data_IF_616073079490
#
_entry.id   IF_616073079490
#
_cell.length_a   1.000
_cell.length_b   1.000
_cell.length_c   1.000
_cell.angle_alpha   90.00
_cell.angle_beta   90.00
_cell.angle_gamma   90.00
#
_symmetry.space_group_name_H-M   'P 1'
#
loop_
_entity.id
_entity.type
_entity.pdbx_description
1 polymer ?
#
# COMPACT_ATOMS: atom_id res chain seq x y z
N UNK A 1 -61.66 3.40 -6.48
CA UNK A 1 -60.47 3.73 -5.29
C UNK A 1 -60.17 2.02 -5.15
N UNK A 2 -59.07 1.61 -5.63
CA UNK A 2 -58.20 0.34 -5.58
C UNK A 2 -57.28 0.50 -4.10
N UNK A 3 -57.49 -0.43 -3.32
CA UNK A 3 -56.62 -0.36 -2.31
C UNK A 3 -55.07 -1.20 -2.45
N UNK A 4 -53.84 -0.33 -2.23
CA UNK A 4 -52.76 -0.78 -2.80
C UNK A 4 -52.32 -2.17 -1.88
N UNK A 5 -51.85 -3.33 -1.52
CA UNK A 5 -51.18 -4.28 -1.02
C UNK A 5 -50.38 -3.69 -0.11
N UNK A 6 -50.52 -4.89 1.23
CA UNK A 6 -49.98 -4.51 2.79
C UNK A 6 -48.68 -4.96 2.80
N UNK A 7 -48.17 -5.44 1.16
CA UNK A 7 -46.58 -5.65 1.48
C UNK A 7 -46.07 -4.42 1.80
N UNK A 8 -46.28 -3.22 1.29
CA UNK A 8 -45.38 -2.23 0.81
C UNK A 8 -45.00 -1.53 2.22
N UNK A 9 -45.66 -1.91 3.05
CA UNK A 9 -46.10 -1.45 4.62
C UNK A 9 -45.11 -2.19 5.70
N UNK A 10 -45.83 -3.10 5.46
CA UNK A 10 -44.57 -4.67 5.90
C UNK A 10 -43.08 -3.79 6.20
N UNK A 11 -42.69 -4.22 4.75
CA UNK A 11 -41.10 -3.78 4.57
C UNK A 11 -40.49 -2.35 4.58
N UNK A 12 -41.39 -1.40 4.79
CA UNK A 12 -40.85 0.11 5.20
C UNK A 12 -41.02 -0.24 7.00
N UNK A 13 -41.63 -0.89 7.56
CA UNK A 13 -41.74 -1.53 9.11
C UNK A 13 -40.50 -1.83 9.57
N UNK A 14 -39.96 -3.23 8.88
CA UNK A 14 -38.85 -4.14 9.21
C UNK A 14 -37.55 -2.97 9.10
N UNK A 15 -37.42 -1.82 8.36
CA UNK A 15 -36.98 -0.88 8.08
C UNK A 15 -36.73 0.41 8.93
N UNK A 16 -37.69 0.55 9.53
CA UNK A 16 -38.05 1.50 10.21
C UNK A 16 -37.69 0.88 11.88
N UNK A 17 -37.72 -0.31 11.69
CA UNK A 17 -37.40 -1.08 13.45
C UNK A 17 -36.04 -1.03 13.91
N UNK A 18 -35.09 -0.48 12.95
CA UNK A 18 -33.77 0.23 13.29
C UNK A 18 -34.01 1.63 13.97
N UNK A 19 -35.31 1.14 15.50
CA UNK A 19 -35.04 2.12 16.78
C UNK A 19 -33.90 1.75 17.56
N UNK A 20 -32.90 2.23 17.51
CA UNK A 20 -32.15 2.13 18.88
C UNK A 20 -32.26 1.58 20.11
N UNK A 21 -31.97 0.29 19.82
CA UNK A 21 -31.68 -0.66 20.99
C UNK A 21 -30.38 -0.38 21.66
N UNK A 22 -30.68 0.38 22.79
CA UNK A 22 -29.08 0.43 23.26
C UNK A 22 -28.48 -1.09 23.84
N UNK A 23 -27.77 -1.31 23.05
CA UNK A 23 -27.14 -3.07 23.45
C UNK A 23 -25.67 -2.23 23.71
N UNK A 24 -24.96 -3.41 24.67
CA UNK A 24 -23.81 -3.61 24.99
C UNK A 24 -22.73 -4.23 23.55
N UNK A 25 -21.52 -3.25 23.60
CA UNK A 25 -20.59 -3.71 22.79
C UNK A 25 -19.43 -3.98 23.42
N UNK A 26 -18.98 -5.16 22.73
CA UNK A 26 -17.79 -6.07 23.72
C UNK A 26 -16.33 -4.82 23.16
N UNK A 27 -15.02 -4.37 23.72
CA UNK A 27 -14.61 -3.17 23.19
C UNK A 27 -13.27 -3.66 22.37
N UNK A 28 -12.96 -5.12 22.61
CA UNK A 28 -11.55 -5.88 21.85
C UNK A 28 -12.43 -6.50 20.76
N UNK A 29 -13.35 -7.02 20.52
CA UNK A 29 -14.51 -7.33 19.50
C UNK A 29 -14.39 -6.00 18.28
N UNK A 30 -15.14 -5.29 19.16
CA UNK A 30 -15.33 -3.89 17.75
C UNK A 30 -14.08 -3.47 17.05
N UNK A 31 -12.96 -3.19 18.23
CA UNK A 31 -11.61 -3.20 17.66
C UNK A 31 -10.72 -3.77 17.18
N UNK A 32 -11.21 -5.24 17.22
CA UNK A 32 -10.57 -6.60 16.49
C UNK A 32 -11.16 -6.46 14.86
N UNK A 33 -12.62 -5.60 14.83
CA UNK A 33 -13.13 -5.88 13.43
C UNK A 33 -13.05 -4.80 12.94
N UNK A 34 -12.92 -3.67 13.53
CA UNK A 34 -12.54 -2.38 12.60
C UNK A 34 -11.24 -2.37 12.70
N UNK A 35 -10.55 -3.10 13.12
CA UNK A 35 -8.65 -2.93 12.94
C UNK A 35 -8.83 -4.13 11.57
N UNK A 36 -9.42 -4.89 11.43
CA UNK A 36 -9.16 -5.97 10.38
C UNK A 36 -9.74 -4.91 8.99
N UNK A 37 -10.85 -4.43 9.49
CA UNK A 37 -11.34 -3.40 8.12
C UNK A 37 -10.49 -2.68 7.51
N UNK A 38 -9.77 -1.78 8.57
CA UNK A 38 -9.03 -0.94 7.90
C UNK A 38 -7.35 -1.75 7.21
N UNK A 39 -7.37 -2.51 7.93
CA UNK A 39 -6.11 -2.95 6.97
C UNK A 39 -6.40 -3.77 5.66
N UNK A 40 -7.33 -4.45 5.19
CA UNK A 40 -8.06 -5.29 4.12
C UNK A 40 -8.24 -3.85 3.32
N UNK A 41 -9.24 -3.08 3.97
CA UNK A 41 -9.88 -2.10 2.48
C UNK A 41 -9.42 -0.74 2.29
N UNK A 42 -8.34 -0.49 3.20
CA UNK A 42 -6.97 0.86 3.41
C UNK A 42 -6.06 0.64 3.50
N UNK A 43 -5.46 0.06 4.41
CA UNK A 43 -4.14 -0.24 3.90
C UNK A 43 -3.56 -1.10 3.02
N UNK A 44 -3.74 -2.14 2.82
CA UNK A 44 -3.65 -3.58 2.12
C UNK A 44 -3.58 -2.26 0.14
N UNK A 45 -4.69 -1.65 0.06
CA UNK A 45 -4.66 -0.39 -0.99
C UNK A 45 -3.65 0.24 -1.59
N UNK A 46 -3.26 0.88 -0.53
CA UNK A 46 -2.40 1.56 -0.41
C UNK A 46 -1.01 1.40 -0.27
N UNK A 47 -0.43 0.21 0.31
CA UNK A 47 0.53 -0.36 0.12
C UNK A 47 0.58 -0.63 -1.50
N UNK A 48 -0.13 -1.62 -1.86
CA UNK A 48 -0.17 -2.31 -3.62
C UNK A 48 0.10 -0.72 -4.33
N UNK A 49 -0.52 0.11 -4.09
CA UNK A 49 -0.69 1.84 -4.80
C UNK A 49 1.02 1.82 -5.02
N UNK A 50 1.59 2.14 -3.40
CA UNK A 50 2.90 2.32 -3.05
C UNK A 50 3.96 1.78 -4.27
N UNK A 51 3.85 -0.12 -3.57
CA UNK A 51 4.60 -0.73 -4.08
C UNK A 51 4.48 -0.44 -6.08
N UNK A 52 3.93 -0.69 -6.45
CA UNK A 52 3.47 -0.53 -7.75
C UNK A 52 4.45 0.90 -8.42
N UNK A 53 4.10 2.02 -7.38
CA UNK A 53 4.95 3.17 -7.88
C UNK A 53 6.25 3.58 -7.53
N UNK A 54 6.87 2.35 -6.40
CA UNK A 54 8.00 2.79 -6.27
C UNK A 54 8.68 1.56 -7.25
N UNK A 55 8.25 0.29 -7.79
CA UNK A 55 8.50 -0.53 -8.92
C UNK A 55 8.42 0.27 -9.97
N UNK A 56 7.80 1.00 -10.97
CA UNK A 56 7.36 1.70 -11.81
C UNK A 56 8.69 3.00 -11.53
N UNK A 57 9.07 3.61 -10.61
CA UNK A 57 10.16 4.47 -10.88
C UNK A 57 11.54 3.27 -10.64
N UNK A 58 11.98 2.49 -10.25
CA UNK A 58 12.95 1.61 -10.38
C UNK A 58 13.31 1.06 -11.75
N UNK A 59 12.13 0.81 -12.47
CA UNK A 59 12.11 0.35 -13.92
C UNK A 59 12.38 1.50 -14.96
N UNK A 60 12.23 2.72 -14.01
CA UNK A 60 12.76 3.98 -15.15
C UNK A 60 14.08 4.61 -14.90
N UNK A 61 14.44 4.35 -13.83
CA UNK A 61 16.13 4.33 -13.38
C UNK A 61 16.76 3.27 -14.21
N UNK A 62 16.09 2.24 -14.50
CA UNK A 62 17.10 0.90 -15.38
C UNK A 62 16.97 1.80 -16.74
N UNK A 63 18.35 2.52 -17.40
CA UNK A 63 18.30 2.66 -18.20
C UNK A 63 19.33 2.28 -19.33
N UNK A 64 19.00 1.16 -20.19
CA UNK A 64 20.21 0.47 -20.76
C UNK A 64 20.87 1.16 -22.19
N UNK A 65 22.12 1.73 -22.15
CA UNK A 65 22.26 2.23 -23.18
C UNK A 65 23.11 1.51 -23.82
N UNK A 66 23.08 1.41 -25.93
CA UNK A 66 23.76 0.72 -26.38
C UNK A 66 24.80 1.21 -27.28
N UNK A 67 25.90 1.30 -27.20
CA UNK A 67 26.67 2.74 -28.29
C UNK A 67 26.79 1.90 -29.65
N UNK A 68 25.97 2.69 -29.92
CA UNK A 68 26.07 2.54 -31.72
C UNK A 68 26.68 2.54 -32.53
N UNK A 69 27.64 2.11 -33.31
CA UNK A 69 28.52 2.66 -33.99
C UNK A 69 27.98 1.54 -35.29
N UNK A 70 27.00 1.94 -36.20
CA UNK A 70 26.62 0.89 -37.54
C UNK A 70 25.42 0.69 -37.59
N UNK A 71 24.93 1.13 -38.79
CA UNK A 71 23.24 1.02 -39.35
C UNK A 71 22.97 -0.73 -39.60
N UNK A 72 22.55 -1.40 -38.96
CA UNK A 72 21.99 -2.77 -38.62
C UNK A 72 20.50 -2.90 -37.58
N UNK A 73 19.84 -2.39 -38.42
CA UNK A 73 18.08 -2.63 -37.59
C UNK A 73 17.74 -3.78 -36.63
N UNK A 74 18.70 -5.23 -37.02
CA UNK A 74 18.28 -6.17 -36.14
C UNK A 74 18.82 -6.09 -35.16
N UNK A 75 19.72 -5.32 -34.80
CA UNK A 75 20.50 -5.36 -33.32
C UNK A 75 20.11 -4.31 -32.19
N UNK A 76 19.08 -2.95 -33.02
CA UNK A 76 18.38 -2.06 -32.14
C UNK A 76 17.07 -2.68 -31.53
N UNK A 77 16.44 -3.55 -31.82
CA UNK A 77 15.54 -4.69 -31.91
C UNK A 77 15.96 -5.35 -30.73
N UNK A 78 16.96 -5.81 -30.64
CA UNK A 78 17.54 -6.97 -29.70
C UNK A 78 17.97 -6.14 -28.11
N UNK A 79 18.41 -4.95 -28.50
CA UNK A 79 18.48 -3.94 -27.62
C UNK A 79 17.43 -3.74 -26.38
N UNK A 80 16.36 -3.43 -27.19
CA UNK A 80 14.94 -2.75 -26.71
C UNK A 80 14.00 -4.14 -26.20
N UNK A 81 14.61 -5.03 -26.93
CA UNK A 81 13.89 -6.69 -25.96
C UNK A 81 14.78 -6.63 -24.34
N UNK A 82 16.10 -6.51 -24.65
CA UNK A 82 16.74 -6.72 -23.97
C UNK A 82 16.79 -5.98 -22.61
N UNK A 83 16.75 -4.44 -22.90
CA UNK A 83 15.91 -3.21 -22.26
C UNK A 83 14.66 -3.72 -21.52
N UNK A 84 13.67 -4.12 -21.99
CA UNK A 84 12.24 -4.97 -21.82
C UNK A 84 12.17 -5.62 -20.95
N UNK A 85 12.93 -7.17 -20.62
CA UNK A 85 13.43 -7.88 -20.06
C UNK A 85 14.29 -7.27 -18.79
N UNK A 86 14.83 -6.30 -18.88
CA UNK A 86 15.51 -6.01 -17.47
C UNK A 86 15.04 -5.50 -16.82
N UNK A 87 14.09 -4.32 -17.17
CA UNK A 87 12.87 -3.42 -16.71
C UNK A 87 12.09 -4.41 -16.18
N UNK A 88 11.55 -5.40 -16.98
CA UNK A 88 10.36 -6.48 -16.35
C UNK A 88 11.22 -6.85 -14.86
N UNK A 89 11.95 -7.93 -14.98
CA UNK A 89 13.01 -8.12 -14.11
C UNK A 89 13.08 -7.13 -12.85
N UNK A 90 13.37 -5.97 -13.33
CA UNK A 90 13.50 -5.27 -12.13
C UNK A 90 12.29 -4.77 -11.04
N UNK A 91 11.24 -4.92 -12.10
CA UNK A 91 9.83 -4.36 -11.58
C UNK A 91 9.66 -5.49 -11.00
N UNK A 92 9.87 -6.33 -11.26
CA UNK A 92 9.21 -8.31 -10.26
C UNK A 92 9.96 -8.18 -9.17
N UNK A 93 11.17 -8.31 -9.23
CA UNK A 93 11.97 -8.23 -8.01
C UNK A 93 11.75 -7.05 -6.65
N UNK A 94 11.67 -5.94 -7.81
CA UNK A 94 11.08 -4.42 -6.62
C UNK A 94 10.40 -5.11 -5.47
N UNK A 95 8.99 -5.59 -6.41
CA UNK A 95 7.64 -6.08 -6.20
C UNK A 95 7.50 -6.96 -4.85
N UNK A 96 8.65 -7.77 -5.52
CA UNK A 96 8.68 -9.79 -4.58
C UNK A 96 9.68 -8.68 -2.93
N UNK A 97 10.48 -7.77 -3.34
CA UNK A 97 10.90 -6.94 -2.38
C UNK A 97 10.48 -6.25 -1.06
N UNK A 98 9.38 -5.48 -2.03
CA UNK A 98 8.77 -4.55 -0.56
C UNK A 98 7.79 -4.99 0.50
N UNK A 99 7.17 -6.20 0.43
CA UNK A 99 6.16 -6.73 0.88
C UNK A 99 7.11 -7.43 2.25
N UNK A 100 7.78 -8.00 2.37
CA UNK A 100 9.16 -8.14 3.65
C UNK A 100 9.10 -6.06 4.08
N UNK A 101 9.91 -5.48 3.23
CA UNK A 101 10.28 -4.21 3.66
C UNK A 101 9.25 -3.71 4.55
N UNK A 102 7.98 -3.70 3.71
CA UNK A 102 6.88 -3.07 4.42
C UNK A 102 6.44 -3.74 6.23
N UNK A 103 6.47 -5.10 6.36
CA UNK A 103 6.19 -5.84 7.11
C UNK A 103 7.02 -5.14 8.59
N UNK A 104 8.23 -5.13 8.23
CA UNK A 104 9.47 -4.88 8.89
C UNK A 104 9.30 -3.70 9.47
N UNK A 105 8.83 -1.97 8.77
CA UNK A 105 8.65 -1.41 9.02
C UNK A 105 7.13 -0.81 9.60
N UNK A 106 6.30 -1.60 9.11
CA UNK A 106 4.59 -1.11 9.31
C UNK A 106 4.12 -1.71 10.65
N UNK A 107 4.62 -2.83 11.43
CA UNK A 107 4.36 -3.44 12.58
C UNK A 107 3.59 -1.90 13.64
N UNK A 108 4.03 -1.05 14.06
CA UNK A 108 3.64 -0.20 13.98
C UNK A 108 2.08 0.19 13.97
N UNK A 109 1.39 -0.07 12.22
CA UNK A 109 0.28 -0.52 12.03
C UNK A 109 -0.53 -1.63 11.79
N UNK A 110 -0.23 -2.77 12.23
CA UNK A 110 -0.50 -3.89 12.44
C UNK A 110 -1.85 -4.08 12.95
N UNK A 111 -2.37 -5.44 12.79
CA UNK A 111 -3.56 -5.21 13.33
C UNK A 111 -4.07 -5.50 14.85
N UNK A 112 -2.28 -5.63 15.34
CA UNK A 112 -2.33 -5.79 16.88
C UNK A 112 -2.34 -4.27 17.57
N UNK A 113 -1.59 -3.54 16.95
CA UNK A 113 -1.10 -2.62 17.21
C UNK A 113 -2.82 -1.55 17.02
N UNK A 114 -3.09 -1.60 15.72
CA UNK A 114 -4.50 -1.12 15.76
C UNK A 114 -5.68 -1.15 16.19
N UNK A 115 -5.51 -2.19 17.14
CA UNK A 115 -6.81 -3.09 17.51
C UNK A 115 -6.85 -2.17 18.78
N UNK A 116 -5.91 -2.42 19.40
CA UNK A 116 -5.18 -1.46 20.86
C UNK A 116 -5.24 0.08 20.54
N UNK A 117 -4.77 0.33 19.87
CA UNK A 117 -4.92 2.21 19.78
C UNK A 117 -6.63 2.38 19.72
N UNK A 118 -7.33 1.29 18.62
CA UNK A 118 -8.77 1.74 18.65
C UNK A 118 -9.61 1.58 19.58
N UNK A 119 -9.10 0.65 20.83
CA UNK A 119 -9.83 0.41 22.09
C UNK A 119 -9.63 1.45 22.98
N UNK A 120 -7.88 2.15 22.76
CA UNK A 120 -7.68 3.64 23.80
C UNK A 120 -7.93 4.28 23.31
N UNK A 121 -8.75 4.62 22.04
CA UNK A 121 -9.60 5.76 21.51
C UNK A 121 -10.92 5.28 21.87
N UNK A 122 -11.49 4.31 21.58
CA UNK A 122 -12.85 4.22 22.60
C UNK A 122 -13.33 4.38 23.71
N UNK A 123 -12.18 3.83 24.69
CA UNK A 123 -12.45 4.21 25.88
C UNK A 123 -11.89 5.57 26.71
N UNK A 124 -11.31 6.53 25.52
CA UNK A 124 -10.94 7.82 25.82
C UNK A 124 -12.13 8.42 25.66
N UNK A 125 -12.86 8.57 24.42
CA UNK A 125 -14.29 9.19 24.10
C UNK A 125 -15.55 8.60 24.67
N UNK A 126 -15.41 7.47 25.60
CA UNK A 126 -16.37 6.55 25.84
C UNK A 126 -15.90 5.90 27.11
N UNK A 127 -15.42 6.30 28.59
CA UNK A 127 -15.19 6.25 29.89
C UNK A 127 -15.53 4.65 30.29
N UNK A 128 -15.08 3.61 30.72
CA UNK A 128 -15.41 2.73 31.30
C UNK A 128 -14.77 1.48 31.81
N UNK A 129 -14.78 1.09 33.01
CA UNK A 129 -14.33 0.44 33.63
C UNK A 129 -14.32 -1.06 33.43
N UNK A 130 -15.18 -1.30 32.29
CA UNK A 130 -15.06 -2.89 31.67
C UNK A 130 -15.01 -2.76 30.49
N UNK A 131 -14.74 -4.12 29.90
CA UNK A 131 -14.41 -4.34 28.67
C UNK A 131 -15.48 -4.24 27.79
N UNK A 132 -17.13 -3.48 28.22
CA UNK A 132 -17.50 -3.56 27.71
C UNK A 132 -18.24 -2.15 27.73
N UNK A 133 -19.68 -1.70 26.95
CA UNK A 133 -19.53 -0.57 26.47
C UNK A 133 -21.21 -0.44 25.09
N UNK A 134 -21.65 0.58 26.05
CA UNK A 134 -23.23 1.31 25.19
C UNK A 134 -22.64 1.39 23.64
N UNK A 135 -23.36 0.80 23.06
CA UNK A 135 -23.87 1.63 21.03
C UNK A 135 -23.72 2.79 21.06
N UNK A 136 -24.89 3.38 21.95
CA UNK A 136 -24.78 4.81 21.88
C UNK A 136 -23.50 6.00 21.53
N UNK A 137 -22.59 5.42 22.95
CA UNK A 137 -21.51 6.32 23.29
C UNK A 137 -20.79 6.09 22.11
N UNK A 138 -20.59 5.02 21.23
CA UNK A 138 -19.42 5.16 20.83
C UNK A 138 -20.26 5.76 19.07
N UNK A 139 -21.56 5.56 18.69
CA UNK A 139 -22.36 5.97 17.93
C UNK A 139 -22.07 7.87 18.05
N UNK A 140 -22.28 8.59 19.09
CA UNK A 140 -22.33 10.17 19.47
C UNK A 140 -21.00 10.48 19.26
N UNK A 141 -19.53 9.32 19.30
CA UNK A 141 -18.24 10.04 19.86
C UNK A 141 -18.04 9.39 18.35
N UNK A 142 -18.19 8.97 17.36
CA UNK A 142 -17.96 7.72 16.14
C UNK A 142 -16.84 8.94 14.77
N UNK A 143 -17.38 10.02 14.56
CA UNK A 143 -16.40 11.32 13.82
C UNK A 143 -14.99 11.30 15.10
N UNK A 144 -15.02 11.66 16.04
CA UNK A 144 -13.79 11.35 16.93
C UNK A 144 -12.96 10.27 16.69
N UNK A 145 -13.61 9.45 17.40
CA UNK A 145 -12.78 7.89 17.02
C UNK A 145 -12.30 7.67 15.35
N UNK A 146 -13.09 8.06 15.01
CA UNK A 146 -12.68 7.63 13.65
C UNK A 146 -11.46 9.05 13.24
N UNK A 147 -11.60 10.14 13.63
CA UNK A 147 -10.74 11.06 13.05
C UNK A 147 -9.53 10.79 13.65
N UNK A 148 -9.34 10.35 14.73
CA UNK A 148 -7.74 9.95 15.62
C UNK A 148 -7.70 8.77 15.09
N UNK A 149 -8.35 7.65 14.81
CA UNK A 149 -7.64 6.55 14.26
C UNK A 149 -6.97 7.10 12.14
N UNK A 150 -8.20 7.55 12.30
CA UNK A 150 -7.59 8.21 10.87
C UNK A 150 -6.06 8.99 10.87
N UNK A 151 -5.73 9.88 11.60
CA UNK A 151 -4.92 10.40 12.00
C UNK A 151 -3.92 9.70 12.34
N UNK A 152 -3.60 8.68 12.91
CA UNK A 152 -2.88 7.97 13.65
C UNK A 152 -2.28 6.79 12.61
N UNK A 153 -3.04 6.22 11.53
CA UNK A 153 -2.51 5.61 10.51
C UNK A 153 -2.03 6.22 9.22
N UNK A 154 -2.48 7.83 9.00
CA UNK A 154 -1.74 8.70 8.60
C UNK A 154 -0.29 8.77 8.62
N UNK A 155 -0.33 9.48 9.71
CA UNK A 155 1.21 9.77 10.59
C UNK A 155 2.36 8.51 10.54
N UNK A 156 1.88 7.27 10.68
CA UNK A 156 2.61 6.39 10.66
C UNK A 156 2.84 5.96 9.33
N UNK A 157 1.90 6.16 8.20
CA UNK A 157 2.22 6.10 7.20
C UNK A 157 2.79 6.59 6.38
N UNK A 158 3.27 8.11 6.92
CA UNK A 158 4.02 9.14 6.21
C UNK A 158 5.70 8.79 6.99
N UNK A 159 5.31 8.37 7.59
CA UNK A 159 6.79 8.33 8.68
C UNK A 159 7.28 6.67 8.00
N UNK A 160 6.98 5.94 7.96
CA UNK A 160 6.85 4.53 7.44
C UNK A 160 7.52 4.40 6.04
N UNK A 161 6.57 5.45 4.72
CA UNK A 161 7.33 5.54 3.51
C UNK A 161 8.34 6.35 3.53
N UNK A 162 8.96 7.42 4.56
CA UNK A 162 10.32 8.45 4.65
C UNK A 162 11.18 7.27 5.15
N UNK A 163 10.89 6.36 6.20
CA UNK A 163 12.25 5.22 6.28
C UNK A 163 12.49 4.15 4.87
N UNK A 164 11.43 3.79 4.17
CA UNK A 164 11.40 3.15 3.20
C UNK A 164 12.29 3.37 2.08
N UNK A 165 12.06 4.94 2.06
CA UNK A 165 12.78 5.88 0.86
C UNK A 165 14.01 5.85 1.35
N UNK A 166 14.80 6.11 2.32
CA UNK A 166 15.29 6.88 3.04
C UNK A 166 16.74 5.73 3.05
N UNK A 167 16.26 4.67 3.52
CA UNK A 167 16.80 3.67 4.47
C UNK A 167 17.00 2.42 3.50
N UNK A 168 15.68 2.15 2.71
CA UNK A 168 15.95 0.43 2.57
C UNK A 168 15.44 0.37 1.16
N UNK A 169 15.20 1.32 0.32
CA UNK A 169 15.65 1.52 -1.18
C UNK A 169 16.72 1.85 -1.93
N UNK A 170 17.47 2.45 -1.16
CA UNK A 170 19.15 2.86 -1.66
C UNK A 170 19.64 1.67 -1.63
N UNK A 171 19.98 0.80 -0.49
CA UNK A 171 20.55 -0.49 -1.03
C UNK A 171 19.80 -1.39 -1.94
N UNK A 172 18.55 -1.44 -2.04
CA UNK A 172 17.91 -2.27 -2.30
C UNK A 172 18.01 -1.97 -4.21
N UNK A 173 18.38 -0.73 -4.36
CA UNK A 173 18.87 -0.36 -6.03
C UNK A 173 20.18 -0.49 -6.13
N UNK A 174 21.55 -0.79 -5.51
CA UNK A 174 22.51 -1.16 -5.31
C UNK A 174 22.51 -2.17 -5.61
N UNK A 175 21.61 -3.27 -5.25
CA UNK A 175 21.30 -4.94 -5.35
C UNK A 175 21.11 -5.02 -6.77
N UNK A 176 19.67 -4.40 -7.12
CA UNK A 176 19.22 -4.23 -8.44
C UNK A 176 20.20 -3.58 -9.52
N UNK A 177 21.12 -2.58 -9.55
CA UNK A 177 22.26 -1.75 -10.21
C UNK A 177 23.46 -3.34 -10.69
N UNK A 178 24.02 -3.83 -9.55
CA UNK A 178 24.72 -5.44 -9.09
C UNK A 178 24.52 -6.24 -10.42
N UNK A 179 23.17 -6.49 -10.22
CA UNK A 179 23.01 -7.78 -10.92
C UNK A 179 22.71 -7.20 -12.59
N UNK A 180 21.76 -6.12 -12.97
CA UNK A 180 22.01 -6.01 -14.11
C UNK A 180 23.08 -5.53 -14.67
N UNK A 181 23.86 -4.90 -14.05
CA UNK A 181 25.36 -4.81 -14.71
C UNK A 181 26.43 -6.20 -15.32
N UNK A 182 25.94 -7.34 -13.57
CA UNK A 182 26.53 -8.67 -13.91
C UNK A 182 25.54 -9.28 -15.12
N UNK A 183 24.56 -9.63 -15.51
CA UNK A 183 23.59 -9.40 -16.50
C UNK A 183 24.43 -9.27 -17.76
N UNK A 184 24.54 -7.60 -18.10
CA UNK A 184 24.80 -6.84 -18.87
C UNK A 184 26.41 -7.29 -19.30
N UNK A 185 27.10 -7.49 -18.46
CA UNK A 185 28.45 -7.60 -18.36
C UNK A 185 28.65 -9.08 -19.37
N UNK A 186 27.78 -10.18 -18.68
CA UNK A 186 27.73 -11.35 -19.33
C UNK A 186 27.46 -11.46 -20.89
N UNK A 187 26.05 -10.80 -21.24
CA UNK A 187 25.62 -10.33 -22.66
C UNK A 187 26.56 -9.62 -23.11
N UNK A 188 26.97 -9.25 -22.75
CA UNK A 188 28.50 -8.14 -23.63
C UNK A 188 29.61 -8.87 -24.03
N UNK A 189 29.84 -9.79 -23.09
CA UNK A 189 31.33 -11.38 -23.34
C UNK A 189 30.38 -12.13 -24.59
N UNK A 190 28.91 -12.73 -24.23
CA UNK A 190 28.11 -13.51 -25.13
C UNK A 190 28.40 -12.82 -26.99
N UNK A 191 28.23 -11.45 -26.88
CA UNK A 191 27.99 -10.97 -27.70
C UNK A 191 29.74 -10.83 -28.90
N UNK A 192 30.67 -10.74 -27.47
CA UNK A 192 32.12 -10.39 -27.81
C UNK A 192 32.82 -11.51 -28.76
N UNK A 193 32.36 -12.91 -28.03
CA UNK A 193 32.94 -14.65 -28.50
C UNK A 193 31.55 -14.62 -29.75
N UNK A 194 30.67 -13.89 -29.67
CA UNK A 194 30.30 -14.51 -31.20
C UNK A 194 31.02 -13.20 -32.50
N UNK A 195 31.07 -12.50 -31.75
CA UNK A 195 31.65 -11.25 -32.98
C UNK A 195 33.31 -11.28 -33.17
N UNK A 196 33.47 -12.57 -33.70
CA UNK A 196 35.09 -12.77 -34.17
C UNK A 196 35.71 -12.32 -35.50
N UNK A 197 34.58 -11.19 -36.24
CA UNK A 197 35.45 -9.95 -37.09
C UNK A 197 34.67 -9.13 -36.31
N UNK A 198 35.89 -7.89 -36.48
CA UNK A 198 35.89 -6.59 -36.36
C UNK A 198 34.80 -5.84 -35.27
N UNK A 199 35.92 -5.65 -34.13
CA UNK A 199 35.67 -4.11 -33.59
C UNK A 199 34.59 -3.44 -33.30
N UNK A 200 33.77 -3.89 -32.12
CA UNK A 200 32.50 -3.60 -31.06
C UNK A 200 32.43 -4.27 -29.61
N UNK A 201 32.79 -3.40 -28.77
CA UNK A 201 33.02 -2.86 -27.48
C UNK A 201 31.46 -2.28 -26.97
N UNK A 202 30.30 -2.90 -26.99
CA UNK A 202 29.11 -2.81 -26.13
C UNK A 202 28.96 -2.79 -25.51
N UNK A 203 29.43 -2.17 -24.29
CA UNK A 203 29.29 -1.68 -22.57
C UNK A 203 28.02 -1.13 -22.76
N UNK A 204 26.86 -1.76 -22.29
CA UNK A 204 26.08 -1.46 -21.67
C UNK A 204 25.97 -1.19 -20.22
N UNK A 205 25.81 -0.34 -19.76
CA UNK A 205 25.27 0.48 -18.57
C UNK A 205 24.42 1.09 -17.72
N UNK A 206 23.70 0.75 -16.69
CA UNK A 206 22.64 1.55 -16.05
C UNK A 206 23.67 2.38 -15.77
N UNK A 207 23.14 3.37 -16.22
CA UNK A 207 23.43 5.31 -15.72
C UNK A 207 23.07 6.15 -14.52
N UNK A 208 22.10 5.57 -13.90
CA UNK A 208 21.20 6.71 -12.74
C UNK A 208 21.55 6.11 -11.47
N UNK A 209 21.76 7.09 -10.39
CA UNK A 209 21.75 7.01 -9.16
C UNK A 209 21.07 7.27 -8.77
N UNK A 210 20.47 6.71 -7.31
CA UNK A 210 18.74 6.79 -6.97
C UNK A 210 19.25 8.48 -5.78
N UNK A 211 19.48 9.30 -6.66
CA UNK A 211 20.21 10.57 -5.68
C UNK A 211 18.84 11.83 -5.62
N UNK A 212 17.57 11.31 -5.97
CA UNK A 212 15.88 11.78 -5.86
C UNK A 212 15.27 11.72 -4.99
N UNK A 213 15.80 11.00 -3.74
CA UNK A 213 15.23 10.17 -2.31
C UNK A 213 14.08 11.04 -2.22
N UNK A 214 14.51 12.67 -1.92
CA UNK A 214 13.33 13.65 -1.26
C UNK A 214 12.27 13.85 -2.47
N UNK A 215 12.24 13.72 -3.97
CA UNK A 215 11.19 14.15 -4.76
C UNK A 215 10.16 12.60 -4.60
N UNK A 216 10.79 11.53 -4.63
CA UNK A 216 10.32 10.04 -4.59
C UNK A 216 9.33 10.23 -3.00
N UNK A 217 9.69 11.07 -2.30
CA UNK A 217 9.00 10.63 -0.99
C UNK A 217 8.05 11.59 -0.90
N UNK A 218 8.23 13.37 -1.24
CA UNK A 218 6.96 13.66 -1.74
C UNK A 218 6.07 13.62 -2.88
N UNK A 219 6.14 12.77 -4.42
CA UNK A 219 5.19 11.99 -4.27
C UNK A 219 4.58 10.66 -3.82
N UNK A 220 5.79 9.87 -3.18
CA UNK A 220 4.58 8.71 -2.53
C UNK A 220 4.16 9.27 -1.01
N UNK A 221 4.16 10.72 -0.34
CA UNK A 221 3.57 10.93 0.21
C UNK A 221 2.61 11.46 -0.31
N UNK A 222 2.06 11.96 -1.19
CA UNK A 222 0.69 12.75 -1.77
C UNK A 222 -0.25 11.02 -2.56
N UNK A 223 1.05 10.19 -2.92
CA UNK A 223 0.25 8.96 -3.39
C UNK A 223 -0.63 8.38 -1.95
N UNK A 224 -0.30 8.03 -1.00
CA UNK A 224 -1.01 8.04 0.40
C UNK A 224 -2.16 8.66 0.70
N UNK A 225 -2.15 10.61 0.76
CA UNK A 225 -3.25 11.19 0.41
C UNK A 225 -4.47 11.01 -0.78
N UNK A 226 -4.10 10.51 -1.73
CA UNK A 226 -5.07 9.89 -3.00
C UNK A 226 -5.34 8.41 -2.50
N UNK A 227 -5.09 7.48 -2.04
CA UNK A 227 -5.62 6.36 -1.47
C UNK A 227 -6.02 5.83 -0.27
N UNK A 228 -5.71 6.69 0.69
CA UNK A 228 -6.03 6.56 2.45
C UNK A 228 -6.98 7.49 2.17
N UNK A 229 -8.29 6.97 1.71
CA UNK A 229 -9.35 7.97 2.34
C UNK A 229 -10.30 8.40 3.09
N UNK A 230 -10.32 9.83 3.67
CA UNK A 230 -10.56 9.81 5.38
C UNK A 230 -11.90 9.31 5.10
N UNK A 231 -11.56 8.08 6.57
CA UNK A 231 -12.47 7.52 6.94
C UNK A 231 -13.56 8.17 7.53
N UNK A 232 -15.34 8.13 6.97
CA UNK A 232 -16.29 8.05 7.41
C UNK A 232 -16.77 7.77 8.35
N UNK A 233 -17.62 8.42 9.17
CA UNK A 233 -18.62 7.66 10.22
C UNK A 233 -19.77 6.35 9.74
N UNK A 234 -20.46 6.59 9.14
CA UNK A 234 -20.36 5.58 8.05
C UNK A 234 -20.25 4.09 8.09
N UNK A 235 -18.81 4.42 8.64
CA UNK A 235 -17.86 2.84 8.49
C UNK A 235 -17.98 2.16 9.83
N UNK A 236 -18.20 2.89 10.67
CA UNK A 236 -18.32 2.50 12.37
C UNK A 236 -19.62 1.90 12.71
N UNK A 237 -20.64 2.28 12.52
CA UNK A 237 -22.10 1.57 12.59
C UNK A 237 -22.43 -0.09 12.58
N UNK A 238 -21.64 -0.81 11.34
CA UNK A 238 -21.84 -1.61 10.80
C UNK A 238 -20.91 -2.69 12.26
N UNK A 239 -19.17 -1.84 12.60
CA UNK A 239 -18.60 -2.91 13.36
C UNK A 239 -18.72 -2.63 14.10
N UNK A 240 -20.17 -1.65 15.18
CA UNK A 240 -20.63 -1.47 16.51
C UNK A 240 -21.91 -2.34 16.39
N UNK A 241 -22.48 -3.00 15.30
CA UNK A 241 -23.39 -4.47 15.38
C UNK A 241 -22.39 -5.42 15.13
N UNK A 242 -22.16 -5.74 14.99
CA UNK A 242 -20.97 -6.87 14.56
C UNK A 242 -20.29 -7.45 16.36
N UNK A 243 -19.78 -6.65 17.07
CA UNK A 243 -19.19 -6.35 18.31
C UNK A 243 -20.47 -6.24 19.46
N UNK A 244 -21.63 -6.54 19.22
CA UNK A 244 -22.87 -6.74 20.37
C UNK A 244 -22.24 -7.76 21.18
N UNK A 245 -22.89 -7.87 22.42
CA UNK A 245 -22.60 -9.02 23.32
C UNK A 245 -24.57 -9.37 23.43
N UNK A 246 -24.71 -10.57 23.70
CA UNK A 246 -25.66 -10.91 23.94
C UNK A 246 -26.30 -11.30 25.27
#
# INVERSE_FOLDING_TARGET
>A
TQALPTSYYDNQQLNYRRITENYVVDIHAFSSVFSTHLLFDHLDGTFSSLSKNISLHFQDLVQVSAQSFGINDDFVVDVELLKGQLQGAVGSFIEDSLPNIWNARASVIDKANLSIYIEQMTVEYCPTNHSTILNNCIEDNAQHIVSKVDYYIRDHLLQIISIIVKEDLPPLFQTTQSHVNSILAHFSKYLQKKASMDTFAKTIVMYHSFENAEELTVYLQSTIGLYHPSLEKSTLEKYISLARVD
#
